data_IF_105120327776
#
_entry.id   IF_105120327776
#
_cell.length_a   1.000
_cell.length_b   1.000
_cell.length_c   1.000
_cell.angle_alpha   90.00
_cell.angle_beta   90.00
_cell.angle_gamma   90.00
#
_symmetry.space_group_name_H-M   'P 1'
#
loop_
_entity.id
_entity.type
_entity.pdbx_description
1 polymer ?
#
# COMPACT_ATOMS: atom_id res chain seq x y z
N UNK A 1 -0.51 3.42 -24.50
CA UNK A 1 -1.59 2.75 -23.65
C UNK A 1 -1.20 3.34 -22.38
N UNK A 2 -2.09 4.12 -21.68
CA UNK A 2 -2.17 4.39 -20.50
C UNK A 2 -2.25 3.04 -19.24
N UNK A 3 -0.92 2.59 -18.97
CA UNK A 3 -1.27 1.49 -18.22
C UNK A 3 -1.85 1.77 -16.88
N UNK A 4 -2.87 1.24 -16.31
CA UNK A 4 -3.55 1.35 -15.00
C UNK A 4 -2.93 0.50 -13.54
N UNK A 5 -2.28 1.35 -13.02
CA UNK A 5 -1.64 0.97 -11.65
C UNK A 5 -2.35 -0.39 -10.89
N UNK A 6 -1.83 -1.09 -10.44
CA UNK A 6 -2.41 -2.21 -9.57
C UNK A 6 -3.26 -1.15 -7.65
N UNK A 7 -1.95 -0.51 -7.54
CA UNK A 7 -2.17 0.17 -6.31
C UNK A 7 -1.59 1.19 -6.30
N UNK A 8 -2.23 2.37 -5.90
CA UNK A 8 -1.82 4.08 -5.45
C UNK A 8 -1.56 4.03 -4.15
N UNK A 9 -0.68 4.56 -3.49
CA UNK A 9 -0.85 5.10 -2.44
C UNK A 9 -0.51 7.08 -2.37
N UNK A 10 -1.51 7.31 -1.78
CA UNK A 10 -1.79 8.72 -2.18
C UNK A 10 -0.19 9.51 -0.54
N UNK A 11 -0.26 8.72 0.23
CA UNK A 11 0.59 9.72 1.19
C UNK A 11 1.84 9.57 0.70
N UNK A 12 2.90 8.33 -0.02
CA UNK A 12 4.10 8.99 -0.86
C UNK A 12 4.23 9.05 -2.25
N UNK A 13 2.88 9.04 -2.79
CA UNK A 13 2.41 9.49 -4.28
C UNK A 13 3.23 8.35 -5.14
N UNK A 14 3.26 7.07 -4.35
CA UNK A 14 4.03 5.69 -5.29
C UNK A 14 2.54 5.22 -6.01
N UNK A 15 2.96 4.68 -7.13
CA UNK A 15 2.51 4.11 -7.86
C UNK A 15 2.55 2.52 -8.42
N UNK A 16 2.32 1.26 -7.90
CA UNK A 16 2.38 0.05 -8.01
C UNK A 16 2.11 -0.52 -9.48
N UNK A 17 2.80 -0.86 -10.54
CA UNK A 17 2.15 -0.97 -11.90
C UNK A 17 2.42 -2.90 -11.72
N UNK A 18 3.27 -3.13 -10.97
CA UNK A 18 3.78 -4.93 -11.02
C UNK A 18 3.38 -5.22 -9.69
N UNK A 19 3.93 -6.59 -9.77
CA UNK A 19 3.77 -7.30 -8.60
C UNK A 19 5.19 -7.91 -8.95
N UNK A 20 5.88 -8.11 -7.34
CA UNK A 20 5.49 -7.68 -5.90
C UNK A 20 6.05 -6.22 -5.90
N UNK A 21 4.87 -5.82 -5.00
CA UNK A 21 5.74 -4.28 -4.09
C UNK A 21 5.31 -4.82 -2.54
N UNK A 22 5.66 -3.77 -1.93
CA UNK A 22 5.86 -3.81 -0.05
C UNK A 22 4.64 -3.17 0.21
N UNK A 23 3.91 -3.01 1.08
CA UNK A 23 2.80 -1.91 1.96
C UNK A 23 3.64 -2.06 3.42
N UNK A 24 3.63 -0.96 3.71
CA UNK A 24 3.67 -0.87 5.39
C UNK A 24 2.28 -0.31 5.86
N UNK A 25 1.72 -1.16 6.48
CA UNK A 25 0.02 -0.69 6.54
C UNK A 25 0.25 0.03 7.52
N UNK A 26 -0.98 0.85 7.72
CA UNK A 26 -1.38 2.22 8.40
C UNK A 26 -1.00 1.92 10.50
N UNK A 27 -0.39 2.38 11.51
CA UNK A 27 -0.33 2.36 11.83
C UNK A 27 -0.47 3.75 13.34
N UNK A 28 -1.37 3.71 13.81
CA UNK A 28 -1.78 4.78 15.21
C UNK A 28 -2.16 6.00 14.06
N UNK A 29 -1.16 6.65 14.19
CA UNK A 29 -1.07 8.36 13.42
C UNK A 29 -0.64 7.74 12.03
N UNK A 30 0.44 7.11 11.69
CA UNK A 30 1.23 6.61 10.67
C UNK A 30 0.49 5.98 9.34
N UNK A 31 0.47 7.18 8.18
CA UNK A 31 -0.27 6.04 7.18
C UNK A 31 0.20 5.26 6.54
N UNK A 32 -0.71 4.56 5.43
CA UNK A 32 0.30 3.36 4.63
C UNK A 32 1.34 3.44 3.53
N UNK A 33 2.04 2.92 3.30
CA UNK A 33 2.94 3.49 2.35
C UNK A 33 3.06 2.29 1.43
N UNK A 34 3.12 2.50 0.19
CA UNK A 34 3.78 1.40 -0.75
C UNK A 34 5.27 1.86 -1.15
N UNK A 35 6.21 0.77 -1.06
CA UNK A 35 8.14 0.56 -1.80
C UNK A 35 7.79 -0.53 -2.58
N UNK A 36 8.19 -0.29 -3.86
CA UNK A 36 8.45 -1.05 -5.14
C UNK A 36 9.85 -1.61 -4.82
N UNK A 37 9.73 -2.48 -5.22
CA UNK A 37 11.19 -3.85 -5.24
C UNK A 37 12.03 -2.43 -5.44
N UNK A 38 12.47 -1.89 -6.73
CA UNK A 38 13.58 -1.03 -6.87
C UNK A 38 13.86 -0.05 -5.72
N UNK A 39 12.89 0.33 -4.86
CA UNK A 39 13.02 1.36 -3.94
C UNK A 39 14.00 0.47 -2.84
N UNK A 40 13.48 -0.40 -2.77
CA UNK A 40 13.94 -0.90 -1.22
C UNK A 40 15.36 -1.31 -1.46
N UNK A 41 16.14 -1.98 -2.71
CA UNK A 41 17.48 -2.13 -2.92
C UNK A 41 17.99 -1.09 -2.97
N UNK A 42 17.52 0.36 -2.81
CA UNK A 42 18.58 1.69 -2.35
C UNK A 42 18.74 1.39 -0.71
N UNK A 43 18.40 1.09 -0.03
CA UNK A 43 18.23 1.30 1.47
C UNK A 43 19.85 0.45 1.86
N UNK A 44 19.87 1.02 2.63
CA UNK A 44 21.25 0.21 3.32
C UNK A 44 21.47 -0.91 4.34
N UNK A 45 21.62 -1.79 3.86
CA UNK A 45 21.24 -3.18 5.07
C UNK A 45 20.69 -3.21 5.82
N UNK A 46 20.95 -2.27 7.24
CA UNK A 46 20.16 -2.14 8.91
C UNK A 46 18.84 -1.26 8.61
N UNK A 47 19.06 -0.58 6.93
CA UNK A 47 17.81 0.48 6.80
C UNK A 47 16.63 -0.81 6.50
N UNK A 48 17.11 -1.46 5.59
CA UNK A 48 16.26 -2.92 4.74
C UNK A 48 15.81 -3.73 5.93
N UNK A 49 16.65 -4.09 6.72
CA UNK A 49 16.39 -4.90 7.95
C UNK A 49 15.17 -4.55 8.92
N UNK A 50 15.37 -3.30 8.56
CA UNK A 50 14.26 -2.65 10.07
C UNK A 50 12.91 -2.24 9.14
N UNK A 51 13.32 -2.00 8.00
CA UNK A 51 11.72 -1.61 7.07
C UNK A 51 11.34 -2.80 6.84
N UNK A 52 12.22 -4.17 6.69
CA UNK A 52 11.91 -5.46 6.04
C UNK A 52 11.05 -6.18 7.16
N UNK A 53 10.86 -5.66 8.92
CA UNK A 53 10.61 -6.40 9.81
C UNK A 53 8.97 -5.89 9.65
N UNK A 54 8.81 -4.47 9.08
CA UNK A 54 7.11 -4.12 8.88
C UNK A 54 6.64 -4.07 7.78
N UNK A 55 7.26 -4.56 6.59
CA UNK A 55 7.08 -4.06 5.73
C UNK A 55 5.77 -5.88 5.47
N UNK A 56 4.78 -5.57 4.78
CA UNK A 56 4.19 -6.41 4.11
C UNK A 56 4.45 -6.89 2.68
N UNK A 57 5.14 -8.12 2.04
CA UNK A 57 4.84 -8.28 0.90
C UNK A 57 3.72 -8.76 0.21
N UNK A 58 3.38 -7.77 -1.21
CA UNK A 58 2.50 -8.32 -1.78
C UNK A 58 2.39 -8.83 -3.11
N UNK A 59 2.17 -10.17 -2.90
CA UNK A 59 2.25 -10.98 -4.48
C UNK A 59 0.94 -10.98 -4.98
N UNK A 60 0.05 -10.89 -5.06
CA UNK A 60 -1.47 -11.10 -5.59
C UNK A 60 -2.56 -9.62 -5.03
N UNK A 61 -3.24 -9.61 -5.74
CA UNK A 61 -4.42 -9.05 -5.40
C UNK A 61 -5.31 -9.43 -3.78
N UNK A 62 -5.05 -10.53 -4.08
CA UNK A 62 -5.46 -11.75 -2.58
C UNK A 62 -4.72 -10.80 -1.62
N UNK A 63 -3.45 -10.67 -1.47
CA UNK A 63 -3.05 -10.18 -0.18
C UNK A 63 -3.52 -8.90 0.07
N UNK A 64 -3.68 -7.80 -0.69
CA UNK A 64 -4.32 -6.69 -0.81
C UNK A 64 -5.95 -6.95 -0.10
N UNK A 65 -6.60 -8.06 -0.17
CA UNK A 65 -8.26 -8.12 0.14
C UNK A 65 -7.83 -8.46 1.08
N UNK A 66 -6.82 -9.34 1.75
CA UNK A 66 -6.59 -9.97 3.05
C UNK A 66 -5.76 -8.95 4.05
N UNK A 67 -5.60 -7.53 3.62
CA UNK A 67 -5.13 -6.90 4.36
C UNK A 67 -6.11 -5.73 4.50
N UNK A 68 -7.51 -5.87 3.83
CA UNK A 68 -8.78 -5.02 3.83
C UNK A 68 -8.67 -3.79 2.57
N UNK A 69 -8.10 -3.97 2.07
CA UNK A 69 -7.96 -2.98 0.93
C UNK A 69 -8.85 -3.30 0.07
N UNK A 70 -9.25 -1.94 -0.30
CA UNK A 70 -10.28 -2.16 -1.25
C UNK A 70 -10.06 -1.18 -3.13
N UNK A 71 -10.81 -1.82 -4.08
CA UNK A 71 -10.41 -1.04 -5.48
C UNK A 71 -11.21 0.50 -5.23
N UNK A 72 -10.80 1.15 -5.54
CA UNK A 72 -11.54 2.50 -6.16
C UNK A 72 -12.68 2.33 -7.29
N UNK A 73 -13.64 2.92 -7.98
CA UNK A 73 -14.67 2.61 -9.30
C UNK A 73 -13.68 2.48 -10.63
N UNK A 74 -12.36 2.75 -10.41
CA UNK A 74 -11.10 2.55 -11.78
C UNK A 74 -10.59 1.01 -11.80
N UNK A 75 -10.83 0.58 -10.46
CA UNK A 75 -9.83 -0.77 -10.44
C UNK A 75 -8.65 -0.90 -9.85
N UNK A 76 -8.33 0.52 -9.28
CA UNK A 76 -7.18 0.23 -8.23
C UNK A 76 -7.36 0.42 -6.82
N UNK A 77 -6.45 -0.49 -6.07
CA UNK A 77 -6.49 -0.25 -4.88
C UNK A 77 -5.58 1.11 -3.79
N UNK A 78 -6.68 2.18 -3.35
CA UNK A 78 -5.98 3.31 -3.14
C UNK A 78 -5.47 2.89 -1.20
N UNK A 79 -4.51 3.32 -1.38
CA UNK A 79 -3.60 3.19 0.31
C UNK A 79 -3.56 4.38 0.44
N UNK A 80 -4.63 4.81 1.25
CA UNK A 80 -5.07 6.47 1.95
C UNK A 80 -4.49 6.19 3.25
N UNK A 81 -4.28 7.84 3.72
CA UNK A 81 -3.76 8.16 4.69
C UNK A 81 -5.18 7.61 5.90
N UNK A 82 -4.08 7.64 7.18
CA UNK A 82 -5.80 7.56 8.13
C UNK A 82 -6.58 7.73 8.57
N UNK A 83 -7.09 9.36 7.42
CA UNK A 83 -7.80 10.48 7.80
C UNK A 83 -9.43 10.10 7.32
N UNK A 84 -9.71 8.67 6.86
CA UNK A 84 -10.77 8.24 6.54
C UNK A 84 -11.07 6.82 6.84
N UNK A 85 -11.11 6.09 7.82
CA UNK A 85 -11.88 4.76 8.28
C UNK A 85 -13.06 5.29 7.05
N UNK A 86 -13.08 4.30 6.12
CA UNK A 86 -14.32 4.04 5.40
C UNK A 86 -15.66 3.50 6.17
N UNK A 87 -15.84 4.65 7.68
CA UNK A 87 -16.67 4.33 8.21
C UNK A 87 -18.35 4.00 7.26
N UNK A 88 -18.58 3.15 6.99
CA UNK A 88 -19.71 2.50 6.59
C UNK A 88 -20.64 2.51 8.06
N UNK A 89 -22.17 3.61 8.20
CA UNK A 89 -22.37 3.13 8.79
C UNK A 89 -22.44 3.92 9.87
N UNK A 90 -23.16 5.22 9.71
CA UNK A 90 -24.43 6.31 10.91
C UNK A 90 -25.18 6.39 10.44
N UNK A 91 -25.58 5.26 10.36
CA UNK A 91 -27.56 5.43 9.99
C UNK A 91 -27.85 5.20 11.47
N UNK A 92 -28.10 6.37 12.22
CA UNK A 92 -29.89 6.29 12.89
C UNK A 92 -29.85 7.55 13.73
#
# INVERSE_FOLDING_TARGET
MDEKPIARCEANGVDAYEYPFYVKPAHGMEPAYIFLEDHVYNFSREETEAMMAHLIRVESEKDLEDLGYRKNEEGIYILSPLEKPWLHGGES
#
